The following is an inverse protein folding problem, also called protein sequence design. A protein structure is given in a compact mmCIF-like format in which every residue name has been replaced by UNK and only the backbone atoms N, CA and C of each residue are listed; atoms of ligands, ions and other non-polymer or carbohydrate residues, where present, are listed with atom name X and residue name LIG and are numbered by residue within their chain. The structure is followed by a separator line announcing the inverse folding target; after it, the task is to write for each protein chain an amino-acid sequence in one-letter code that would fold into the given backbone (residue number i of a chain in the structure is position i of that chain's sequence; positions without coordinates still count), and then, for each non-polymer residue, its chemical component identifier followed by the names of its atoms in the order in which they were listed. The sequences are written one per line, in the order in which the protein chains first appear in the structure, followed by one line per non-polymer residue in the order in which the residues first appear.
data_IF_544260687430
#
_entry.id   IF_544260687430
#
_cell.length_a   1.000
_cell.length_b   1.000
_cell.length_c   1.000
_cell.angle_alpha   90.00
_cell.angle_beta   90.00
_cell.angle_gamma   90.00
#
_symmetry.space_group_name_H-M   'P 1'
#
loop_
_entity.id
_entity.type
_entity.pdbx_description
1 polymer ?
#
# COMPACT_ATOMS: atom_id res chain seq x y z
N UNK A 1 -16.55 -15.42 -5.42
CA UNK A 1 -16.06 -15.61 -4.75
C UNK A 1 -16.63 -13.60 -4.26
N UNK A 2 -16.81 -13.16 -2.92
CA UNK A 2 -17.06 -11.90 -2.57
C UNK A 2 -16.15 -11.62 -1.57
N UNK A 3 -16.49 -10.46 -1.46
CA UNK A 3 -15.79 -9.31 -0.69
C UNK A 3 -16.54 -8.22 0.11
N UNK A 4 -16.59 -8.22 1.27
CA UNK A 4 -17.93 -7.45 2.31
C UNK A 4 -16.71 -6.16 2.76
N UNK A 5 -17.54 -5.45 3.38
CA UNK A 5 -17.10 -3.93 4.61
C UNK A 5 -17.54 -4.76 5.32
N UNK A 6 -16.70 -4.41 6.73
CA UNK A 6 -17.79 -5.50 8.02
C UNK A 6 -17.34 -4.10 8.86
N UNK A 7 -18.14 -4.00 9.60
CA UNK A 7 -18.22 -2.54 11.26
C UNK A 7 -18.63 -3.64 11.96
N UNK A 8 -18.23 -3.17 13.38
CA UNK A 8 -18.83 -3.70 14.53
C UNK A 8 -19.85 -3.07 15.14
N UNK A 9 -20.62 -4.26 15.26
CA UNK A 9 -22.05 -3.92 16.09
C UNK A 9 -22.20 -2.98 16.67
N UNK A 10 -21.31 -2.63 17.89
CA UNK A 10 -21.28 -1.97 19.27
C UNK A 10 -20.56 -1.28 19.14
N UNK A 11 -19.65 -0.64 17.92
CA UNK A 11 -19.24 0.38 17.66
C UNK A 11 -18.67 0.12 16.19
N UNK A 12 -19.38 1.03 15.81
CA UNK A 12 -18.99 1.18 13.99
C UNK A 12 -18.34 2.12 13.67
N UNK A 13 -17.18 2.45 14.41
CA UNK A 13 -15.80 2.95 14.54
C UNK A 13 -14.49 2.10 14.06
N UNK A 14 -15.08 0.82 14.24
CA UNK A 14 -14.17 -0.49 13.92
C UNK A 14 -14.69 -1.08 12.66
N UNK A 15 -13.74 -0.65 11.66
CA UNK A 15 -14.07 -1.18 10.92
C UNK A 15 -13.32 -2.42 9.89
N UNK A 16 -13.69 -3.69 8.99
CA UNK A 16 -12.65 -4.30 8.31
C UNK A 16 -13.00 -5.01 7.02
N UNK A 17 -12.27 -5.72 6.99
CA UNK A 17 -12.78 -6.61 5.36
C UNK A 17 -12.97 -7.79 5.42
N UNK A 18 -13.48 -8.73 4.94
CA UNK A 18 -13.76 -9.57 4.69
C UNK A 18 -14.02 -10.56 2.99
N UNK A 19 -13.40 -11.51 2.93
CA UNK A 19 -13.22 -12.18 1.27
C UNK A 19 -13.82 -13.84 2.13
N UNK A 20 -15.10 -14.00 1.33
CA UNK A 20 -15.17 -15.43 1.07
C UNK A 20 -14.81 -16.16 0.07
N UNK A 21 -14.07 -16.94 -0.20
CA UNK A 21 -13.90 -17.47 -1.14
C UNK A 21 -13.76 -19.12 -1.25
N UNK A 22 -13.18 -20.10 -2.09
CA UNK A 22 -13.45 -21.37 -2.18
C UNK A 22 -12.08 -22.02 -1.21
N UNK A 23 -11.57 -21.09 -0.27
CA UNK A 23 -10.25 -20.69 0.42
C UNK A 23 -11.08 -20.47 1.62
N UNK A 24 -11.78 -20.62 1.92
CA UNK A 24 -12.54 -20.09 3.17
C UNK A 24 -12.79 -18.73 3.29
N UNK A 25 -12.64 -18.16 4.62
CA UNK A 25 -12.56 -16.74 4.91
C UNK A 25 -11.56 -16.23 5.24
N UNK A 26 -11.14 -15.47 4.60
CA UNK A 26 -10.21 -14.31 4.79
C UNK A 26 -9.95 -12.56 5.76
N UNK A 27 -10.33 -12.13 6.59
CA UNK A 27 -10.24 -10.89 7.26
C UNK A 27 -9.02 -10.12 7.79
N UNK A 28 -9.21 -8.82 7.71
CA UNK A 28 -9.12 -7.94 8.95
C UNK A 28 -9.59 -6.92 9.25
N UNK A 29 -9.58 -7.15 10.68
CA UNK A 29 -10.67 -5.69 11.09
C UNK A 29 -9.15 -4.89 12.09
N UNK A 30 -9.87 -3.66 12.81
CA UNK A 30 -9.37 -2.72 13.41
C UNK A 30 -9.80 -3.26 14.95
N UNK A 31 -8.87 -3.05 15.37
CA UNK A 31 -9.17 -2.75 17.14
C UNK A 31 -8.45 -2.03 17.85
N UNK A 32 -8.62 -0.95 19.14
CA UNK A 32 -8.18 -0.21 20.30
C UNK A 32 -6.36 -0.84 20.14
N UNK A 33 -6.25 -2.04 20.18
CA UNK A 33 -4.93 -2.10 20.03
C UNK A 33 -4.39 -2.62 19.25
N UNK A 34 -4.60 -2.54 17.55
CA UNK A 34 -4.10 -2.50 16.32
C UNK A 34 -5.08 -3.52 15.17
N UNK A 35 -4.84 -3.66 14.30
CA UNK A 35 -5.03 -4.59 13.12
C UNK A 35 -5.29 -6.25 13.86
N UNK A 36 -6.06 -6.64 13.84
CA UNK A 36 -6.40 -8.45 13.90
C UNK A 36 -6.54 -8.56 12.32
N UNK A 37 -5.81 -9.81 11.99
CA UNK A 37 -6.68 -10.76 11.11
C UNK A 37 -6.85 -11.96 11.36
N UNK A 38 -7.76 -12.65 10.14
CA UNK A 38 -8.22 -13.85 9.95
C UNK A 38 -8.08 -14.07 9.05
N UNK A 39 -7.14 -15.81 9.19
CA UNK A 39 -6.89 -16.49 7.64
C UNK A 39 -7.46 -17.96 7.71
N UNK A 40 -7.17 -18.48 6.36
CA UNK A 40 -7.33 -20.59 6.72
C UNK A 40 -6.08 -20.30 7.45
N UNK A 41 -6.35 -21.34 8.67
CA UNK A 41 -4.89 -21.96 9.12
C UNK A 41 -3.74 -22.28 8.41
N UNK A 42 -4.56 -23.13 7.27
CA UNK A 42 -3.34 -24.11 5.70
C UNK A 42 -4.53 -23.71 4.94
N UNK A 43 -3.49 -23.64 3.56
CA UNK A 43 -4.03 -23.56 2.35
C UNK A 43 -4.61 -24.93 1.95
N UNK A 44 -5.64 -24.62 1.35
CA UNK A 44 -6.85 -25.79 1.05
C UNK A 44 -7.51 -27.03 1.58
N UNK A 45 -7.81 -25.96 3.23
CA UNK A 45 -8.72 -25.99 4.64
C UNK A 45 -9.78 -25.04 4.63
N UNK A 46 -11.17 -25.58 4.69
CA UNK A 46 -11.82 -24.50 5.03
C UNK A 46 -12.74 -24.55 6.69
N UNK A 47 -12.26 -25.33 7.07
CA UNK A 47 -12.48 -25.40 8.56
C UNK A 47 -12.14 -25.07 9.96
N UNK A 48 -10.35 -24.83 9.68
CA UNK A 48 -10.26 -24.25 10.38
C UNK A 48 -9.91 -22.61 9.96
N UNK A 49 -9.65 -21.72 10.78
CA UNK A 49 -9.18 -20.20 11.03
C UNK A 49 -8.07 -20.04 12.26
N UNK A 50 -7.22 -19.02 11.88
CA UNK A 50 -6.48 -18.60 13.01
C UNK A 50 -6.64 -17.09 12.80
N UNK A 51 -6.28 -16.55 14.09
CA UNK A 51 -6.86 -14.98 14.46
C UNK A 51 -5.35 -14.57 15.14
N UNK A 52 -4.78 -13.69 14.79
CA UNK A 52 -3.94 -13.41 15.13
C UNK A 52 -3.49 -12.01 14.80
N UNK A 53 -2.95 -10.95 16.16
CA UNK A 53 -2.72 -9.32 15.65
C UNK A 53 -0.96 -9.24 15.00
N UNK A 54 -1.65 -8.11 13.80
CA UNK A 54 -0.98 -7.52 12.96
C UNK A 54 0.79 -7.07 14.07
N UNK A 55 0.83 -6.92 15.23
CA UNK A 55 1.74 -6.91 16.03
C UNK A 55 2.61 -8.28 16.01
N UNK A 56 1.79 -9.59 16.02
CA UNK A 56 2.38 -10.82 16.21
C UNK A 56 3.12 -11.42 14.58
N UNK A 57 2.90 -10.89 13.51
CA UNK A 57 3.10 -10.62 12.25
C UNK A 57 4.55 -11.06 12.02
N UNK A 58 5.06 -12.24 11.79
CA UNK A 58 6.34 -12.00 11.44
C UNK A 58 6.94 -13.19 10.22
N UNK A 59 7.67 -11.67 9.65
CA UNK A 59 8.60 -12.12 8.55
C UNK A 59 9.83 -12.14 8.48
N UNK A 60 10.45 -13.06 8.08
CA UNK A 60 11.41 -14.38 8.25
C UNK A 60 12.28 -13.13 7.69
N UNK A 61 13.26 -12.69 7.98
CA UNK A 61 14.11 -11.68 7.12
C UNK A 61 15.26 -12.38 6.85
N UNK A 62 15.83 -13.62 6.53
CA UNK A 62 16.38 -14.51 5.80
C UNK A 62 15.60 -14.84 4.43
N UNK A 63 14.03 -14.67 4.00
CA UNK A 63 13.50 -14.74 2.94
C UNK A 63 13.57 -13.60 2.57
N UNK A 64 13.90 -12.30 2.69
CA UNK A 64 13.78 -11.15 2.25
C UNK A 64 15.23 -10.67 1.28
N UNK A 65 14.83 -10.18 0.42
CA UNK A 65 15.64 -9.67 -0.51
C UNK A 65 17.06 -8.65 0.01
N UNK A 66 17.72 -7.82 -0.13
CA UNK A 66 18.65 -7.41 0.35
C UNK A 66 17.79 -5.89 0.09
N UNK A 67 17.30 -5.67 -0.94
CA UNK A 67 16.78 -4.55 -1.43
C UNK A 67 15.31 -5.08 -0.99
N UNK A 68 14.48 -4.37 -0.38
CA UNK A 68 12.97 -4.46 -0.13
C UNK A 68 11.97 -4.00 -1.22
N UNK A 69 12.55 -2.64 -1.62
CA UNK A 69 11.68 -2.40 -2.82
C UNK A 69 12.33 -1.94 -4.07
N UNK A 70 12.73 -2.14 -4.99
CA UNK A 70 13.04 -1.95 -6.16
C UNK A 70 12.39 -0.16 -6.96
N UNK A 71 12.24 0.87 -6.70
CA UNK A 71 11.63 1.76 -6.88
C UNK A 71 12.26 2.76 -7.66
N UNK A 72 12.52 3.19 -8.42
CA UNK A 72 13.75 4.11 -8.84
C UNK A 72 12.43 4.85 -10.27
N UNK A 73 12.45 6.00 -8.91
CA UNK A 73 11.72 7.02 -9.49
C UNK A 73 12.38 7.95 -11.05
N UNK A 74 11.68 8.16 -11.92
CA UNK A 74 12.03 9.15 -13.00
C UNK A 74 13.04 10.73 -12.22
N UNK A 75 13.35 11.38 -12.61
CA UNK A 75 13.45 12.67 -12.69
C UNK A 75 12.27 13.41 -11.94
N UNK A 76 11.54 13.13 -13.02
CA UNK A 76 10.36 13.98 -12.93
C UNK A 76 9.10 13.76 -11.42
N UNK A 77 9.35 12.65 -10.98
CA UNK A 77 8.94 11.74 -10.31
C UNK A 77 9.33 12.58 -8.94
N UNK A 78 10.99 12.82 -9.14
CA UNK A 78 11.62 13.33 -7.82
C UNK A 78 11.22 14.45 -7.47
N UNK A 79 10.88 15.59 -8.69
CA UNK A 79 10.59 16.86 -8.84
C UNK A 79 9.31 16.83 -8.74
N UNK A 80 7.84 15.63 -9.03
CA UNK A 80 6.91 16.38 -8.23
C UNK A 80 6.41 16.63 -6.71
N UNK A 81 7.66 17.05 -6.47
CA UNK A 81 7.41 17.75 -5.04
C UNK A 81 5.63 18.68 -5.24
N UNK A 82 5.03 18.15 -3.99
CA UNK A 82 4.09 19.02 -4.13
C UNK A 82 4.38 20.68 -4.58
N UNK A 83 4.01 21.39 -5.14
CA UNK A 83 4.48 23.08 -5.29
C UNK A 83 4.60 23.43 -4.09
N UNK A 84 5.76 24.46 -3.70
CA UNK A 84 5.93 25.25 -2.73
C UNK A 84 4.54 25.87 -2.53
N UNK A 85 4.05 26.72 -3.53
CA UNK A 85 2.94 27.82 -3.40
C UNK A 85 1.42 27.04 -3.07
N UNK A 86 1.20 25.77 -3.19
CA UNK A 86 0.42 24.56 -2.96
C UNK A 86 0.43 24.19 -1.55
N UNK A 87 1.73 24.50 -1.18
CA UNK A 87 2.26 24.03 0.33
C UNK A 87 0.64 24.23 1.12
N UNK A 88 0.01 25.86 0.96
CA UNK A 88 -1.35 25.92 1.61
C UNK A 88 -2.33 25.09 1.04
N UNK A 89 -2.43 24.63 0.03
CA UNK A 89 -3.18 23.52 -0.34
C UNK A 89 -2.76 21.94 -0.12
N UNK A 90 -1.38 22.11 0.32
CA UNK A 90 -1.73 20.78 1.16
C UNK A 90 -2.13 20.46 2.45
N UNK A 91 -2.30 21.68 2.85
CA UNK A 91 -3.22 21.51 4.00
C UNK A 91 -4.60 21.64 3.65
N UNK A 92 -5.12 22.20 2.65
CA UNK A 92 -6.48 21.92 2.05
C UNK A 92 -6.81 20.43 2.07
N UNK A 93 -6.36 19.64 1.66
CA UNK A 93 -6.61 18.34 1.51
C UNK A 93 -6.95 17.78 3.14
N UNK A 94 -6.57 18.74 4.60
CA UNK A 94 -7.25 18.08 6.02
C UNK A 94 -8.28 19.67 5.94
N UNK A 95 -8.67 20.00 4.67
CA UNK A 95 -10.20 20.45 4.91
C UNK A 95 -11.16 19.86 5.57
N UNK A 96 -11.33 20.27 6.96
CA UNK A 96 -12.07 19.34 7.66
C UNK A 96 -13.84 20.08 7.09
N UNK A 97 -14.82 19.07 6.99
CA UNK A 97 -16.05 19.29 7.06
C UNK A 97 -16.58 18.89 5.48
N UNK A 98 -15.60 18.74 4.36
CA UNK A 98 -15.92 18.31 3.21
C UNK A 98 -16.74 17.14 3.58
N UNK A 99 -17.32 16.39 1.98
CA UNK A 99 -18.32 15.30 1.83
C UNK A 99 -16.50 14.55 1.50
N UNK A 100 -16.86 13.00 2.67
CA UNK A 100 -15.69 12.52 1.97
C UNK A 100 -15.83 11.35 0.81
N UNK A 101 -14.84 10.66 0.23
CA UNK A 101 -15.32 10.10 -1.31
C UNK A 101 -14.47 9.07 -1.84
N UNK A 102 -14.96 7.74 -1.56
CA UNK A 102 -13.74 6.81 -2.24
C UNK A 102 -13.25 6.67 -3.79
N UNK A 103 -12.50 7.00 -3.99
CA UNK A 103 -12.16 6.82 -5.36
C UNK A 103 -11.11 5.32 -5.81
N UNK A 104 -12.57 5.02 -6.73
CA UNK A 104 -12.05 3.41 -7.07
C UNK A 104 -11.32 3.30 -8.48
N UNK A 105 -10.42 2.44 -8.33
CA UNK A 105 -9.36 2.31 -9.53
C UNK A 105 -9.50 0.85 -9.74
N UNK A 106 -9.57 0.64 -11.40
CA UNK A 106 -9.56 -0.91 -11.73
C UNK A 106 -8.32 -1.34 -11.83
N UNK A 107 -7.74 -2.76 -11.38
CA UNK A 107 -6.95 -3.79 -11.12
C UNK A 107 -6.75 -4.77 -12.30
N UNK A 108 -5.71 -4.53 -12.61
CA UNK A 108 -5.79 -5.85 -13.86
C UNK A 108 -4.35 -6.39 -13.00
N UNK A 109 -4.82 -7.54 -12.39
CA UNK A 109 -3.77 -8.11 -11.92
C UNK A 109 -3.65 -9.65 -12.57
N UNK A 110 -2.05 -10.25 -13.04
CA UNK A 110 -1.78 -11.39 -13.38
C UNK A 110 -0.74 -11.33 -12.48
N UNK A 111 -0.69 -13.13 -12.59
CA UNK A 111 0.37 -13.82 -12.11
C UNK A 111 1.67 -14.64 -12.75
N UNK A 112 2.93 -15.11 -12.58
CA UNK A 112 3.60 -15.91 -12.73
C UNK A 112 2.96 -17.35 -12.61
N UNK A 113 3.67 -18.39 -13.58
CA UNK A 113 3.24 -19.99 -13.24
C UNK A 113 3.83 -20.37 -11.64
N UNK A 114 5.24 -20.13 -11.21
CA UNK A 114 5.17 -20.61 -9.90
C UNK A 114 4.05 -19.78 -9.52
N UNK A 115 3.69 -18.20 -9.43
CA UNK A 115 2.59 -18.44 -7.96
C UNK A 115 1.56 -19.29 -7.96
N UNK A 116 1.00 -18.86 -9.56
CA UNK A 116 -0.06 -19.75 -9.59
C UNK A 116 -0.09 -21.21 -8.76
N UNK A 117 1.01 -21.86 -9.14
CA UNK A 117 1.69 -23.31 -8.41
C UNK A 117 1.00 -23.34 -7.17
N UNK A 118 1.90 -22.44 -6.40
CA UNK A 118 1.94 -22.15 -4.85
C UNK A 118 0.85 -21.58 -4.12
N UNK A 119 -0.51 -21.30 -5.15
CA UNK A 119 -1.59 -20.84 -4.63
C UNK A 119 -2.68 -22.29 -5.20
N UNK A 120 -2.09 -23.41 -5.65
CA UNK A 120 -2.90 -24.77 -5.51
C UNK A 120 -2.78 -24.92 -7.30
N UNK A 121 -2.70 -24.25 -8.27
CA UNK A 121 -2.47 -24.35 -9.17
C UNK A 121 -3.86 -24.56 -10.51
N UNK A 122 -4.54 -23.60 -9.57
CA UNK A 122 -5.81 -23.58 -10.37
C UNK A 122 -6.33 -22.15 -10.68
N UNK A 123 -7.08 -22.11 -11.89
CA UNK A 123 -7.60 -20.63 -11.94
C UNK A 123 -8.28 -19.96 -10.47
N UNK A 124 -9.34 -20.78 -10.07
CA UNK A 124 -10.36 -20.85 -8.89
C UNK A 124 -9.54 -20.70 -7.71
N UNK A 125 -8.43 -21.47 -7.38
CA UNK A 125 -7.46 -20.94 -6.44
C UNK A 125 -6.43 -19.72 -6.13
N UNK A 126 -5.89 -19.10 -7.44
CA UNK A 126 -5.33 -17.91 -7.95
C UNK A 126 -6.33 -16.80 -7.93
N UNK A 127 -7.60 -17.14 -8.27
CA UNK A 127 -8.28 -16.09 -7.99
C UNK A 127 -8.97 -15.34 -6.59
N UNK A 128 -8.74 -16.91 -5.91
CA UNK A 128 -9.21 -16.73 -4.57
C UNK A 128 -8.15 -16.20 -3.69
N UNK A 129 -6.84 -15.97 -4.05
CA UNK A 129 -5.88 -15.00 -3.55
C UNK A 129 -5.87 -13.59 -3.80
N UNK A 130 -5.89 -13.86 -5.38
CA UNK A 130 -6.40 -12.07 -5.85
C UNK A 130 -7.45 -11.36 -4.93
N UNK A 131 -8.60 -11.83 -4.74
CA UNK A 131 -9.85 -11.55 -3.88
C UNK A 131 -9.39 -11.04 -2.91
N UNK A 132 -8.52 -12.01 -2.07
CA UNK A 132 -8.67 -11.72 -0.42
C UNK A 132 -7.79 -10.75 -0.44
N UNK A 133 -6.52 -11.14 -1.53
CA UNK A 133 -5.17 -9.80 -1.19
C UNK A 133 -5.69 -8.72 -1.66
N UNK A 134 -6.75 -8.18 -2.48
CA UNK A 134 -7.06 -6.78 -2.90
C UNK A 134 -8.79 -6.39 -1.71
N UNK A 135 -9.12 -7.06 -1.31
CA UNK A 135 -9.70 -7.13 0.15
C UNK A 135 -8.83 -6.85 1.38
N UNK A 136 -8.07 -7.73 1.62
CA UNK A 136 -6.86 -6.89 2.36
C UNK A 136 -6.12 -5.58 1.87
N UNK A 137 -6.11 -5.68 1.19
CA UNK A 137 -5.12 -4.22 1.21
C UNK A 137 -5.85 -2.85 0.79
N UNK A 138 -7.31 -2.98 0.56
CA UNK A 138 -8.48 -1.78 0.52
C UNK A 138 -8.79 -1.97 2.02
N UNK A 139 -8.46 -2.73 3.32
CA UNK A 139 -8.60 -1.95 4.60
C UNK A 139 -7.75 -1.03 4.63
N UNK A 140 -6.49 -0.72 4.23
CA UNK A 140 -5.64 0.45 4.71
C UNK A 140 -5.92 1.23 3.29
N UNK A 141 -6.19 1.57 2.17
CA UNK A 141 -6.41 1.92 0.79
C UNK A 141 -7.42 3.25 1.25
N UNK A 142 -8.51 2.32 1.91
CA UNK A 142 -10.01 3.15 2.15
C UNK A 142 -10.06 4.05 3.32
N UNK A 143 -9.44 2.92 4.73
CA UNK A 143 -8.65 4.02 5.99
C UNK A 143 -8.07 5.50 5.99
N UNK A 144 -6.80 5.16 5.22
CA UNK A 144 -5.90 5.93 5.04
C UNK A 144 -6.16 7.24 3.80
N UNK A 145 -6.56 6.87 2.90
CA UNK A 145 -6.44 7.89 2.18
C UNK A 145 -8.00 7.87 0.35
N UNK A 146 -8.76 7.08 1.34
CA UNK A 146 -10.36 6.78 0.63
C UNK A 146 -10.01 6.56 -0.50
N UNK A 147 -9.12 5.40 -1.10
CA UNK A 147 -8.99 4.64 -2.52
C UNK A 147 -9.66 3.26 -2.04
N UNK A 148 -10.57 2.95 -3.10
CA UNK A 148 -10.12 1.14 -3.48
C UNK A 148 -9.60 1.10 -4.83
N UNK A 149 -9.12 -0.29 -4.17
CA UNK A 149 -8.91 -1.14 -5.87
C UNK A 149 -9.38 -2.69 -6.43
N UNK A 150 -10.54 -2.36 -7.22
CA UNK A 150 -11.55 -3.58 -7.94
C UNK A 150 -10.61 -4.06 -9.26
N UNK A 151 -10.67 -5.29 -8.58
CA UNK A 151 -10.33 -6.30 -10.32
C UNK A 151 -10.99 -5.98 -10.85
N UNK A 152 -10.70 -6.46 -12.57
CA UNK A 152 -11.48 -5.74 -13.92
C UNK A 152 -12.63 -7.03 -14.07
N UNK A 153 -13.17 -7.40 -14.74
CA UNK A 153 -14.23 -8.17 -15.27
C UNK A 153 -12.92 -9.26 -16.13
N UNK A 154 -13.36 -10.49 -16.37
CA UNK A 154 -12.58 -11.20 -16.60
C UNK A 154 -11.32 -11.44 -16.17
N UNK A 155 -11.10 -11.26 -14.78
CA UNK A 155 -9.10 -11.59 -13.79
C UNK A 155 -8.45 -12.83 -14.35
N UNK A 156 -9.51 -14.36 -14.74
CA UNK A 156 -9.37 -15.46 -14.71
C UNK A 156 -8.37 -15.33 -16.55
N UNK A 157 -8.70 -14.48 -16.85
CA UNK A 157 -8.10 -14.81 -18.76
C UNK A 157 -6.07 -14.19 -18.06
N UNK A 158 -6.30 -13.29 -17.29
CA UNK A 158 -4.96 -12.92 -16.70
C UNK A 158 -4.51 -13.89 -15.66
N UNK A 159 -4.65 -15.33 -15.44
CA UNK A 159 -3.76 -15.99 -14.86
C UNK A 159 -3.14 -17.42 -15.58
N UNK A 160 -2.21 -17.41 -15.51
CA UNK A 160 -1.10 -18.63 -15.93
C UNK A 160 -0.61 -19.15 -14.95
N UNK A 161 -0.90 -20.98 -15.55
CA UNK A 161 -0.52 -21.59 -14.59
C UNK A 161 0.52 -22.47 -14.47
N UNK A 162 0.91 -22.53 -15.74
CA UNK A 162 2.41 -23.28 -16.40
C UNK A 162 3.20 -22.30 -16.44
N UNK A 163 4.41 -22.52 -15.53
CA UNK A 163 5.67 -21.70 -15.99
C UNK A 163 6.19 -21.75 -16.78
N UNK A 164 6.21 -23.27 -17.75
CA UNK A 164 6.81 -23.41 -19.19
C UNK A 164 6.26 -22.50 -20.02
N UNK A 165 4.90 -22.34 -19.86
CA UNK A 165 4.16 -21.13 -20.91
C UNK A 165 3.75 -20.54 -20.67
N UNK A 166 3.69 -20.05 -19.48
CA UNK A 166 2.98 -18.24 -19.17
C UNK A 166 3.91 -17.34 -20.22
N UNK A 167 3.63 -16.08 -20.14
CA UNK A 167 4.89 -15.13 -20.66
C UNK A 167 5.92 -14.44 -19.91
N UNK A 168 5.91 -14.65 -18.84
CA UNK A 168 7.10 -14.44 -18.13
C UNK A 168 8.53 -14.99 -17.87
N UNK A 169 9.57 -14.46 -18.11
CA UNK A 169 11.35 -15.08 -17.75
C UNK A 169 11.51 -14.28 -16.99
N UNK A 170 12.42 -15.27 -16.12
CA UNK A 170 12.84 -15.44 -14.98
C UNK A 170 12.15 -15.09 -14.01
N UNK A 171 11.12 -15.75 -13.82
CA UNK A 171 10.15 -15.35 -12.87
C UNK A 171 10.46 -14.91 -11.12
N UNK A 172 11.81 -14.87 -10.78
CA UNK A 172 12.76 -15.06 -9.51
C UNK A 172 13.28 -13.29 -9.43
N UNK A 173 13.20 -12.89 -11.23
CA UNK A 173 13.87 -11.41 -10.90
C UNK A 173 12.71 -10.36 -11.31
N UNK A 174 12.63 -10.11 -9.90
CA UNK A 174 11.04 -8.45 -9.90
C UNK A 174 11.56 -7.13 -11.09
N UNK A 175 12.83 -6.89 -10.76
CA UNK A 175 12.94 -5.37 -12.19
C UNK A 175 12.71 -6.37 -13.52
N UNK A 176 13.06 -7.63 -14.14
CA UNK A 176 13.05 -8.12 -15.63
C UNK A 176 11.42 -7.95 -15.54
N UNK A 177 10.56 -8.33 -14.69
CA UNK A 177 9.49 -8.29 -14.41
C UNK A 177 8.50 -7.62 -15.00
N UNK A 178 8.82 -6.14 -14.49
CA UNK A 178 8.22 -4.85 -14.85
C UNK A 178 7.83 -4.99 -16.72
N UNK A 179 8.77 -5.39 -17.30
CA UNK A 179 9.13 -5.23 -18.41
C UNK A 179 7.24 -5.87 -19.59
N UNK A 180 7.34 -7.07 -18.55
CA UNK A 180 6.65 -8.36 -19.76
C UNK A 180 5.35 -8.19 -19.03
N UNK A 181 5.02 -7.78 -17.68
CA UNK A 181 3.87 -7.26 -17.31
C UNK A 181 2.33 -6.82 -18.86
N UNK A 182 2.81 -5.68 -19.38
CA UNK A 182 2.32 -5.52 -20.09
C UNK A 182 1.92 -6.19 -21.48
N UNK A 183 2.77 -7.33 -21.74
CA UNK A 183 2.57 -8.88 -22.46
C UNK A 183 1.40 -9.26 -22.28
N UNK A 184 1.33 -9.84 -20.80
CA UNK A 184 0.81 -11.02 -20.11
C UNK A 184 -0.82 -10.11 -20.49
N UNK A 185 -0.89 -8.95 -19.55
CA UNK A 185 -2.13 -8.62 -19.62
C UNK A 185 -2.48 -8.04 -20.82
N UNK A 186 -2.10 -7.23 -22.17
CA UNK A 186 -2.72 -6.60 -23.16
C UNK A 186 -2.59 -7.84 -24.31
N UNK A 187 -1.39 -8.45 -24.61
CA UNK A 187 -0.80 -9.22 -25.35
C UNK A 187 -1.66 -10.71 -25.74
N UNK A 188 -1.26 -11.11 -24.73
CA UNK A 188 -1.84 -12.49 -24.13
C UNK A 188 -2.84 -12.65 -23.82
N UNK A 189 -3.54 -11.62 -22.59
CA UNK A 189 -4.77 -11.89 -21.59
C UNK A 189 -5.53 -11.12 -22.45
N UNK A 190 -5.24 -10.45 -23.96
CA UNK A 190 -5.96 -9.83 -24.73
C UNK A 190 -6.86 -8.67 -23.96
N UNK A 191 -6.60 -8.11 -22.82
CA UNK A 191 -7.25 -7.40 -21.84
C UNK A 191 -7.35 -5.46 -22.71
N UNK A 192 -8.09 -4.72 -23.18
CA UNK A 192 -7.38 -3.89 -23.95
C UNK A 192 -6.75 -2.47 -22.75
N UNK A 193 -5.66 -2.12 -22.92
CA UNK A 193 -5.03 -1.17 -21.77
C UNK A 193 -6.08 0.15 -21.44
N UNK A 194 -7.29 0.53 -22.08
CA UNK A 194 -8.36 1.42 -21.94
C UNK A 194 -9.36 0.92 -20.83
N UNK A 195 -9.37 -0.69 -20.43
CA UNK A 195 -10.01 -1.17 -19.68
C UNK A 195 -9.85 -1.48 -17.86
N UNK A 196 -8.65 -0.82 -17.47
CA UNK A 196 -7.95 -1.25 -16.03
C UNK A 196 -7.15 0.29 -15.91
N UNK A 197 -6.73 0.66 -14.48
CA UNK A 197 -6.34 2.09 -14.07
C UNK A 197 -5.15 1.84 -14.06
N UNK A 198 -4.40 0.19 -13.49
CA UNK A 198 -3.26 0.12 -13.32
C UNK A 198 -3.04 -1.74 -13.61
N UNK A 199 -1.94 -2.15 -13.59
CA UNK A 199 -1.38 -3.56 -14.26
C UNK A 199 -0.56 -3.88 -13.14
N UNK A 200 -0.68 -4.96 -12.28
CA UNK A 200 0.19 -5.38 -11.33
C UNK A 200 0.55 -7.12 -11.63
N UNK A 201 1.69 -7.42 -11.53
CA UNK A 201 2.29 -9.12 -11.34
C UNK A 201 2.34 -9.14 -9.93
N UNK A 202 1.94 -10.72 -10.01
CA UNK A 202 2.14 -11.50 -8.54
C UNK A 202 2.77 -12.58 -9.22
N UNK A 203 4.25 -12.30 -8.34
CA UNK A 203 5.03 -13.79 -8.55
C UNK A 203 5.02 -14.41 -7.41
N UNK A 204 6.04 -15.86 -7.25
CA UNK A 204 7.01 -16.35 -6.44
C UNK A 204 7.62 -15.34 -5.57
N UNK A 205 8.77 -15.81 -4.96
CA UNK A 205 9.81 -14.89 -3.76
C UNK A 205 10.90 -14.59 -4.99
N UNK A 206 10.93 -13.60 -5.25
CA UNK A 206 12.15 -12.82 -5.86
C UNK A 206 13.38 -12.74 -5.11
N UNK A 207 14.66 -13.04 -6.20
CA UNK A 207 16.05 -12.68 -5.44
C UNK A 207 16.79 -11.35 -4.76
N UNK A 208 15.92 -10.34 -6.26
CA UNK A 208 16.66 -9.19 -6.52
C UNK A 208 16.03 -8.10 -5.50
N UNK A 209 14.33 -8.07 -5.29
CA UNK A 209 13.90 -6.78 -5.15
C UNK A 209 12.21 -7.62 -4.13
N UNK A 210 12.17 -7.21 -2.72
CA UNK A 210 10.35 -7.19 -2.23
C UNK A 210 9.35 -7.30 -3.44
N UNK A 211 9.36 -6.34 -3.84
CA UNK A 211 8.62 -5.24 -5.10
C UNK A 211 9.54 -4.52 -5.75
N UNK A 212 8.51 -4.16 -6.51
CA UNK A 212 9.08 -3.08 -7.56
C UNK A 212 7.75 -2.41 -8.58
N UNK A 213 7.79 -1.21 -8.38
CA UNK A 213 7.24 -0.11 -9.58
C UNK A 213 7.99 0.52 -10.40
N UNK A 214 7.80 0.31 -11.81
CA UNK A 214 8.85 0.91 -12.34
C UNK A 214 8.71 2.34 -12.56
N UNK A 215 9.95 3.26 -12.82
CA UNK A 215 9.93 4.56 -13.01
C UNK A 215 8.82 4.94 -14.04
N UNK A 216 7.53 5.77 -13.87
CA UNK A 216 6.82 6.45 -14.77
C UNK A 216 5.73 5.38 -15.11
N UNK A 217 5.78 4.35 -13.90
CA UNK A 217 4.24 3.34 -14.26
C UNK A 217 3.13 3.89 -12.65
N UNK A 218 2.21 5.11 -13.65
CA UNK A 218 1.81 5.85 -12.91
C UNK A 218 0.39 5.16 -13.23
N UNK A 219 -0.94 4.95 -12.30
CA UNK A 219 -2.36 5.03 -12.44
C UNK A 219 -3.08 5.90 -13.27
N UNK A 220 -3.12 5.86 -14.64
CA UNK A 220 -3.82 5.76 -15.33
C UNK A 220 -2.85 6.72 -16.92
N UNK A 221 -1.39 6.37 -16.37
CA UNK A 221 -0.41 6.73 -16.88
C UNK A 221 0.05 6.09 -18.15
N UNK A 222 1.48 6.22 -19.55
CA UNK A 222 1.29 5.36 -19.85
C UNK A 222 2.82 4.09 -18.86
N UNK A 223 2.29 2.96 -19.37
CA UNK A 223 3.19 1.89 -18.64
C UNK A 223 2.96 1.39 -17.27
N UNK A 224 1.86 1.77 -16.55
CA UNK A 224 0.85 1.41 -15.73
C UNK A 224 0.88 0.03 -15.36
N UNK A 225 1.64 -0.27 -16.38
CA UNK A 225 1.06 -1.94 -16.32
C UNK A 225 2.66 -2.36 -15.15
N UNK A 226 3.87 -1.68 -15.07
CA UNK A 226 4.90 -2.29 -14.79
C UNK A 226 5.02 -2.26 -13.45
N UNK A 227 4.51 -3.26 -12.68
CA UNK A 227 4.37 -3.10 -11.20
C UNK A 227 4.44 -4.89 -11.03
N UNK A 228 4.96 -5.02 -9.89
CA UNK A 228 5.48 -6.61 -9.33
C UNK A 228 5.32 -6.70 -7.87
N UNK A 229 4.76 -7.44 -6.97
CA UNK A 229 4.44 -7.59 -5.82
C UNK A 229 5.41 -9.56 -5.83
N UNK A 230 6.56 -9.44 -4.88
CA UNK A 230 6.90 -11.00 -4.65
C UNK A 230 6.71 -11.35 -3.80
N UNK A 231 6.07 -13.02 -3.58
CA UNK A 231 5.49 -13.31 -2.52
C UNK A 231 6.60 -14.51 -2.02
N UNK A 232 7.43 -13.91 -1.27
CA UNK A 232 8.29 -14.23 -0.44
C UNK A 232 8.29 -15.62 0.68
N UNK A 233 6.34 -15.41 1.41
CA UNK A 233 5.78 -15.85 2.30
C UNK A 233 4.77 -16.55 1.61
N UNK A 234 3.73 -17.71 2.07
CA UNK A 234 2.61 -18.02 1.57
C UNK A 234 1.27 -17.54 2.62
N UNK A 235 2.10 -16.65 3.89
CA UNK A 235 0.87 -16.07 4.77
C UNK A 235 0.65 -14.36 3.43
N UNK A 236 -0.66 -15.08 2.98
CA UNK A 236 -1.04 -13.27 2.23
C UNK A 236 -1.20 -12.24 2.67
N UNK A 237 -1.54 -12.35 4.37
CA UNK A 237 -1.78 -10.88 4.92
C UNK A 237 -0.39 -10.23 5.08
N UNK A 238 0.62 -10.75 5.40
CA UNK A 238 2.02 -10.50 5.73
C UNK A 238 2.65 -10.15 4.21
N UNK A 239 2.36 -10.33 2.95
CA UNK A 239 2.78 -10.00 1.90
C UNK A 239 1.85 -8.61 2.06
N UNK A 240 0.62 -8.75 1.48
CA UNK A 240 -0.46 -7.54 1.42
C UNK A 240 0.05 -6.34 2.26
N UNK A 241 0.43 -6.78 3.56
CA UNK A 241 0.50 -5.50 4.47
C UNK A 241 2.07 -4.86 4.18
N UNK A 242 3.42 -5.51 4.27
CA UNK A 242 4.32 -5.19 4.03
C UNK A 242 5.04 -5.11 2.43
N UNK A 243 4.23 -5.33 1.42
CA UNK A 243 4.77 -5.23 0.16
C UNK A 243 3.59 -4.91 -0.91
N UNK A 244 2.61 -5.61 -0.94
CA UNK A 244 1.27 -5.04 -1.64
C UNK A 244 1.21 -3.85 -1.39
N UNK A 245 1.09 -3.37 -0.54
CA UNK A 245 0.20 -1.83 0.46
C UNK A 245 1.38 -0.77 -0.61
N UNK A 246 2.82 -1.15 -0.32
CA UNK A 246 3.79 -0.57 -0.59
C UNK A 246 3.87 -0.10 -2.25
N UNK A 247 3.94 -1.23 -2.35
CA UNK A 247 4.57 -1.21 -4.19
C UNK A 247 2.86 -0.45 -4.77
N UNK A 248 2.07 -0.76 -4.23
CA UNK A 248 0.74 -0.18 -4.84
C UNK A 248 0.88 1.51 -4.89
N UNK A 249 1.48 1.81 -3.64
CA UNK A 249 1.33 3.38 -3.30
C UNK A 249 2.42 4.17 -4.17
N UNK A 250 3.45 3.32 -4.66
CA UNK A 250 4.31 4.15 -6.07
C UNK A 250 3.76 3.99 -7.15
N UNK A 251 2.72 3.59 -7.66
CA UNK A 251 1.69 3.74 -8.32
C UNK A 251 0.96 5.02 -8.32
N UNK A 252 0.65 5.82 -7.22
CA UNK A 252 0.25 6.92 -7.01
C UNK A 252 1.24 7.71 -6.81
N UNK A 253 2.50 7.53 -7.35
CA UNK A 253 3.59 8.24 -6.82
C UNK A 253 4.04 8.77 -6.05
N UNK A 254 3.97 7.57 -4.52
CA UNK A 254 4.20 7.96 -3.17
C UNK A 254 5.41 7.42 -3.05
N UNK A 255 6.55 8.74 -2.59
CA UNK A 255 7.87 8.26 -2.26
C UNK A 255 8.02 8.01 -0.85
N UNK A 256 9.64 6.74 -1.01
CA UNK A 256 10.02 6.34 0.15
C UNK A 256 10.26 7.58 1.44
N UNK A 257 9.60 7.06 2.07
CA UNK A 257 9.81 7.82 3.92
C UNK A 257 10.70 7.76 4.82
N UNK A 258 11.94 6.45 4.42
CA UNK A 258 12.68 6.36 5.38
C UNK A 258 14.03 6.88 4.93
N UNK A 259 14.80 7.44 6.19
CA UNK A 259 16.26 8.02 5.51
C UNK A 259 17.72 7.62 6.11
N UNK A 260 17.25 6.57 6.37
CA UNK A 260 18.42 5.71 6.46
C UNK A 260 18.97 4.56 6.56
N UNK A 261 19.29 3.49 5.11
CA UNK A 261 18.81 2.55 4.93
C UNK A 261 20.21 2.18 4.30
N UNK A 262 21.54 1.85 5.03
CA UNK A 262 22.99 1.03 4.48
C UNK A 262 22.72 0.37 3.13
N UNK A 263 23.24 0.16 2.30
CA UNK A 263 23.19 -0.60 0.62
C UNK A 263 22.16 -0.33 -0.07
N UNK A 264 21.01 0.53 0.47
CA UNK A 264 19.57 0.92 -0.04
C UNK A 264 19.91 2.48 -0.76
N UNK A 265 21.05 3.19 -0.16
CA UNK A 265 21.07 4.69 -0.77
C UNK A 265 20.34 5.19 -2.03
N UNK A 266 19.99 4.33 -3.31
CA UNK A 266 19.79 4.92 -4.41
C UNK A 266 18.40 4.38 -4.70
N UNK A 267 17.60 4.17 -3.73
CA UNK A 267 16.35 4.20 -3.00
C UNK A 267 15.86 5.25 -2.45
N UNK A 268 16.22 6.29 -1.62
CA UNK A 268 16.46 7.23 -0.76
C UNK A 268 15.46 8.06 -1.29
N UNK A 269 14.51 8.69 -0.94
CA UNK A 269 13.83 9.88 -1.72
C UNK A 269 14.02 11.05 -0.22
N UNK A 270 14.97 12.07 -0.74
CA UNK A 270 16.10 12.68 0.02
C UNK A 270 14.80 13.82 0.47
N UNK A 271 14.02 14.32 -0.43
CA UNK A 271 12.72 14.97 -0.35
C UNK A 271 11.21 14.51 0.55
N UNK A 272 11.35 13.56 0.66
CA UNK A 272 10.25 12.66 1.67
C UNK A 272 10.45 11.92 2.91
N UNK A 273 12.28 11.55 2.90
CA UNK A 273 13.31 10.80 4.26
C UNK A 273 12.93 11.46 5.45
N UNK A 274 11.63 11.73 5.72
CA UNK A 274 10.81 12.43 7.03
C UNK A 274 11.02 11.46 8.31
N UNK A 275 11.39 10.03 7.79
CA UNK A 275 11.49 8.70 9.10
C UNK A 275 13.07 8.42 9.30
N UNK A 276 13.25 8.60 10.90
CA UNK A 276 14.84 8.09 10.90
C UNK A 276 15.04 6.52 10.80
N UNK A 277 16.43 6.66 9.95
CA UNK A 277 16.34 5.18 9.87
C UNK A 277 15.77 4.42 9.00
N UNK A 278 15.36 3.07 8.97
CA UNK A 278 14.24 2.25 8.44
C UNK A 278 12.99 2.93 8.26
N UNK A 279 12.91 4.06 9.01
CA UNK A 279 11.33 4.13 9.33
C UNK A 279 10.19 3.12 9.71
N UNK A 280 9.16 3.18 9.98
CA UNK A 280 7.73 2.51 10.53
C UNK A 280 6.55 2.36 9.89
N UNK A 281 6.50 3.42 9.05
CA UNK A 281 5.29 3.70 8.07
C UNK A 281 5.23 2.58 7.06
N UNK A 282 4.54 3.07 5.87
CA UNK A 282 4.07 1.40 4.96
C UNK A 282 5.16 1.87 3.97
N UNK A 283 5.51 3.58 3.77
CA UNK A 283 6.56 3.90 2.55
C UNK A 283 7.67 3.38 3.00
N UNK A 284 8.31 2.93 4.25
CA UNK A 284 9.64 3.26 4.96
C UNK A 284 10.06 1.65 4.47
N UNK A 285 11.61 1.61 5.10
CA UNK A 285 11.65 0.21 4.71
C UNK A 285 12.10 -0.87 6.43
N UNK A 286 11.08 -0.04 6.84
CA UNK A 286 10.87 -0.71 8.32
C UNK A 286 11.22 -2.30 8.55
N UNK A 287 12.58 -2.65 9.62
CA UNK A 287 12.86 -3.95 9.48
C UNK A 287 14.07 -4.24 8.60
N UNK A 288 14.16 -3.49 7.10
CA UNK A 288 14.87 -3.66 6.74
C UNK A 288 16.74 -3.21 6.38
N UNK A 289 17.11 -2.27 7.44
CA UNK A 289 18.07 -1.36 7.81
C UNK A 289 19.49 -1.80 8.26
N UNK A 290 19.18 -3.14 8.59
CA UNK A 290 19.82 -3.14 9.71
C UNK A 290 19.63 -3.07 11.29
N UNK A 291 20.02 -4.04 12.39
CA UNK A 291 19.91 -3.64 13.71
C UNK A 291 20.10 -2.28 14.29
N UNK A 292 21.32 -1.86 13.75
CA UNK A 292 21.67 -0.27 14.03
C UNK A 292 20.64 0.88 13.34
N UNK A 293 19.89 -0.23 12.30
CA UNK A 293 19.04 1.60 11.89
C UNK A 293 17.17 1.34 11.75
N UNK A 294 17.35 -0.31 11.85
CA UNK A 294 15.96 -0.36 12.10
C UNK A 294 15.40 0.01 13.66
N UNK A 295 14.33 0.72 13.09
CA UNK A 295 13.60 1.31 13.55
C UNK A 295 12.06 0.43 14.41
N UNK A 296 11.97 -0.16 15.32
CA UNK A 296 10.69 -0.98 15.75
C UNK A 296 9.67 -0.88 15.10
N UNK A 297 8.84 -2.05 14.51
CA UNK A 297 7.53 -1.82 13.86
C UNK A 297 6.27 -1.77 14.48
N UNK A 298 5.64 -0.70 14.27
CA UNK A 298 3.96 -0.41 15.26
C UNK A 298 2.96 -1.50 15.03
N UNK A 299 2.15 -2.24 15.81
CA UNK A 299 1.03 -2.65 15.61
C UNK A 299 -0.28 -2.49 14.05
N UNK A 300 0.18 -1.24 13.65
CA UNK A 300 -0.87 -0.11 12.85
C UNK A 300 -0.20 0.08 11.64
N UNK A 301 -0.66 -0.24 10.74
CA UNK A 301 0.23 0.10 9.11
C UNK A 301 -1.26 0.93 8.44
N UNK A 302 -0.10 1.97 9.00
CA UNK A 302 -0.83 3.25 8.27
C UNK A 302 0.74 4.12 7.30
N UNK A 303 0.44 5.24 6.91
CA UNK A 303 1.19 5.80 5.89
C UNK A 303 1.73 6.74 6.30
N UNK A 304 2.85 7.37 6.27
CA UNK A 304 3.31 9.37 6.99
C UNK A 304 2.48 10.36 6.90
N UNK A 305 2.24 11.24 6.91
CA UNK A 305 1.58 11.96 7.00
C UNK A 305 2.19 12.75 5.67
N UNK A 306 3.48 12.59 5.39
CA UNK A 306 4.12 13.72 4.03
C UNK A 306 3.67 12.10 2.38
N UNK A 307 3.17 11.08 3.11
CA UNK A 307 2.92 10.03 2.54
C UNK A 307 1.64 10.14 1.87
N UNK A 308 1.06 10.49 2.65
CA UNK A 308 -0.43 10.74 2.39
C UNK A 308 -0.58 11.89 1.43
N UNK A 309 -0.61 12.68 2.08
CA UNK A 309 -0.25 14.47 1.08
C UNK A 309 0.07 14.17 -0.41
N UNK A 310 1.06 12.81 -0.68
CA UNK A 310 1.73 12.69 -2.05
C UNK A 310 0.35 12.27 -2.80
N UNK A 311 -0.11 11.14 -2.00
CA UNK A 311 -1.30 10.27 -2.35
C UNK A 311 -2.67 11.04 -2.95
N UNK A 312 -2.99 11.72 -1.61
CA UNK A 312 -4.18 12.79 -1.83
C UNK A 312 -3.78 13.64 -3.05
N UNK A 313 -2.75 13.47 -3.20
CA UNK A 313 -2.64 15.16 -4.49
C UNK A 313 -2.40 14.39 -5.57
N UNK A 314 -1.53 12.72 -5.94
CA UNK A 314 -1.64 12.18 -6.88
C UNK A 314 -3.33 12.11 -7.36
N UNK A 315 -4.34 11.47 -6.38
CA UNK A 315 -5.44 11.20 -6.39
C UNK A 315 -6.59 12.27 -6.91
N UNK A 316 -6.16 13.66 -6.52
CA UNK A 316 -6.84 14.61 -6.59
C UNK A 316 -6.60 15.63 -7.20
N UNK A 317 -5.70 15.92 -7.61
CA UNK A 317 -4.90 16.93 -8.70
C UNK A 317 -4.82 16.60 -9.85
N UNK A 318 -3.91 15.36 -9.81
CA UNK A 318 -3.04 14.87 -11.22
C UNK A 318 -3.75 14.03 -12.06
N UNK A 319 -2.71 12.98 -11.99
CA UNK A 319 -3.27 11.69 -13.08
C UNK A 319 -4.10 10.37 -12.68
N UNK A 320 -4.35 10.58 -11.60
CA UNK A 320 -5.11 9.39 -10.70
C UNK A 320 -6.42 10.16 -10.57
N UNK A 321 -6.38 11.76 -10.59
CA UNK A 321 -7.75 12.34 -10.71
C UNK A 321 -8.50 12.11 -11.67
N UNK A 322 -7.76 11.91 -13.16
CA UNK A 322 -8.31 11.59 -14.41
C UNK A 322 -9.27 10.79 -14.72
N UNK A 323 -9.32 9.27 -13.88
CA UNK A 323 -9.41 7.89 -13.95
C UNK A 323 -10.34 7.26 -13.04
N UNK A 324 -10.08 7.58 -11.89
CA UNK A 324 -11.03 7.27 -10.62
C UNK A 324 -12.75 7.08 -10.89
N UNK A 325 -13.47 6.10 -10.73
CA UNK A 325 -14.48 5.83 -10.22
C UNK A 325 -14.99 6.80 -8.95
N UNK A 326 -15.78 7.78 -9.01
CA UNK A 326 -16.01 8.27 -7.44
C UNK A 326 -17.01 7.93 -6.89
N UNK A 327 -16.97 7.24 -5.77
CA UNK A 327 -17.98 6.79 -5.38
C UNK A 327 -18.34 7.93 -3.45
N UNK A 328 -19.64 8.43 -3.79
CA UNK A 328 -19.91 9.27 -2.99
C UNK A 328 -20.11 8.55 -1.45
N UNK A 329 -19.54 8.91 -0.41
CA UNK A 329 -20.22 8.76 1.21
C UNK A 329 -20.71 9.93 1.63
N UNK A 330 -21.72 8.79 3.18
CA UNK A 330 -22.58 9.50 3.86
C UNK A 330 -21.37 10.25 4.88
N UNK A 331 -20.03 9.78 4.62
CA UNK A 331 -19.38 10.50 6.05
C UNK A 331 -18.67 12.13 5.24
N UNK A 332 -17.94 13.07 6.56
CA UNK A 332 -17.49 13.77 6.03
C UNK A 332 -16.08 13.53 7.07
N UNK A 333 -15.23 14.53 5.97
CA UNK A 333 -13.70 15.14 6.87
C UNK A 333 -13.31 15.35 7.99
N UNK A 334 -12.84 14.99 9.28
CA UNK A 334 -13.03 15.56 10.17
C UNK A 334 -11.86 17.01 10.46
N UNK A 335 -12.81 18.16 11.11
CA UNK A 335 -12.45 19.20 11.30
C UNK A 335 -11.08 19.30 13.03
N UNK A 336 -10.04 19.79 12.40
CA UNK A 336 -9.10 19.98 12.96
C UNK A 336 -8.73 21.16 13.78
N UNK A 337 -8.97 21.58 15.19
CA UNK A 337 -8.73 22.85 15.53
C UNK A 337 -7.26 22.72 16.50
N UNK A 338 -6.30 23.98 16.27
CA UNK A 338 -4.88 23.91 17.03
C UNK A 338 -4.98 25.10 17.60
N UNK A 339 -4.73 25.26 18.71
CA UNK A 339 -4.89 26.29 19.40
C UNK A 339 -3.44 27.10 19.07
N UNK A 340 -2.81 27.35 18.03
CA UNK A 340 -1.46 28.40 18.22
C UNK A 340 -1.52 29.77 17.16
N UNK A 341 -0.91 30.45 17.11
CA UNK A 341 -1.01 31.23 16.41
C UNK A 341 -0.14 31.67 15.05
N UNK A 342 -0.47 31.54 13.58
CA UNK A 342 0.47 31.56 12.62
C UNK A 342 1.61 32.74 13.17
N UNK A 343 2.56 31.43 12.31
CA UNK A 343 3.98 32.19 12.50
C UNK A 343 4.75 31.81 13.90
N UNK A 344 4.04 31.25 15.00
CA UNK A 344 4.62 30.93 15.82
C UNK A 344 5.61 29.52 15.55
N UNK A 345 6.63 29.64 16.03
CA UNK A 345 8.12 28.79 16.19
C UNK A 345 8.48 28.87 17.46
N UNK A 346 8.84 27.46 17.57
CA UNK A 346 9.60 26.82 18.81
C UNK A 346 10.98 26.39 18.24
N UNK A 347 12.10 27.29 19.31
CA UNK A 347 13.27 27.21 18.69
C UNK A 347 14.18 25.17 19.20
N UNK A 348 15.25 25.53 18.19
CA UNK A 348 15.20 23.97 18.40
C UNK A 348 16.12 23.72 19.78
N UNK A 349 15.79 22.35 20.21
CA UNK A 349 16.37 21.89 21.35
C UNK A 349 15.44 21.99 22.82
N UNK A 350 13.95 22.93 22.40
CA UNK A 350 13.47 23.52 23.04
C UNK A 350 12.24 22.51 23.43
N UNK A 351 11.98 21.72 24.57
CA UNK A 351 10.94 20.78 24.98
C UNK A 351 9.23 21.59 24.57
N UNK A 352 8.07 20.88 24.58
CA UNK A 352 7.07 21.21 23.74
C UNK A 352 6.20 20.36 23.94
N UNK A 353 4.93 20.86 24.22
CA UNK A 353 3.51 19.84 24.18
C UNK A 353 2.54 20.59 23.17
N UNK A 354 2.06 19.44 22.64
CA UNK A 354 1.38 20.14 21.75
C UNK A 354 -0.32 19.46 21.89
N UNK A 355 -0.98 20.21 21.66
CA UNK A 355 -2.48 20.24 21.99
C UNK A 355 -3.17 20.57 20.60
N UNK A 356 -4.12 19.58 20.52
CA UNK A 356 -5.14 19.56 19.21
C UNK A 356 -6.47 19.24 20.08
N UNK A 357 -7.80 19.81 19.09
CA UNK A 357 -9.21 19.38 19.56
C UNK A 357 -9.49 18.80 17.70
N UNK A 358 -10.22 17.67 17.65
CA UNK A 358 -10.83 17.28 16.33
C UNK A 358 -12.37 17.46 16.86
N UNK A 359 -13.18 17.30 16.20
CA UNK A 359 -14.84 16.95 15.31
C UNK A 359 -15.04 16.35 14.35
N UNK A 360 -15.85 15.58 14.31
CA UNK A 360 -16.54 14.85 13.56
C UNK A 360 -18.37 14.72 13.45
N UNK A 361 -18.37 15.12 11.85
CA UNK A 361 -20.15 15.58 11.98
C UNK A 361 -21.09 14.49 12.45
N UNK A 362 -20.56 13.32 11.90
CA UNK A 362 -21.17 11.78 12.33
C UNK A 362 -21.14 11.53 13.82
N UNK A 363 -19.91 12.12 14.42
CA UNK A 363 -19.86 11.34 15.91
C UNK A 363 -19.15 10.22 15.77
N UNK A 364 -18.22 9.84 14.51
CA UNK A 364 -17.25 8.90 14.92
C UNK A 364 -16.09 9.28 15.40
N UNK A 365 -15.69 7.80 16.15
CA UNK A 365 -14.54 7.85 16.89
C UNK A 365 -13.24 8.40 15.85
N UNK A 366 -12.80 9.41 16.61
CA UNK A 366 -11.52 9.65 15.69
C UNK A 366 -10.14 9.34 16.24
N UNK A 367 -8.89 8.70 15.78
CA UNK A 367 -7.91 8.42 15.71
C UNK A 367 -7.03 9.29 15.24
N UNK A 368 -5.64 9.56 16.31
CA UNK A 368 -4.70 10.83 15.68
C UNK A 368 -3.29 9.93 15.98
N UNK A 369 -2.29 10.88 15.01
CA UNK A 369 -1.32 10.40 15.21
C UNK A 369 -0.30 11.59 14.88
N UNK A 370 0.33 12.33 16.10
CA UNK A 370 1.41 13.24 15.75
C UNK A 370 2.82 12.89 14.48
N UNK A 371 3.16 13.52 13.84
CA UNK A 371 4.27 12.85 13.07
C UNK A 371 5.05 14.36 12.78
N UNK A 372 6.83 14.01 12.97
CA UNK A 372 7.84 15.13 12.67
C UNK A 372 8.04 15.15 11.22
N UNK A 373 7.81 16.50 10.66
CA UNK A 373 7.68 16.96 9.32
C UNK A 373 8.88 17.47 8.92
N UNK A 374 10.21 17.91 9.75
CA UNK A 374 11.41 18.37 9.32
C UNK A 374 12.23 17.41 8.77
N UNK A 375 13.02 17.48 7.63
CA UNK A 375 14.01 17.34 6.91
C UNK A 375 15.56 17.19 7.62
N UNK A 376 15.89 16.17 8.01
CA UNK A 376 17.42 16.00 8.06
C UNK A 376 18.14 15.36 7.39
N UNK A 377 19.21 15.28 7.39
CA UNK A 377 20.52 14.53 6.57
C UNK A 377 20.32 12.89 6.76
N UNK A 378 20.91 12.06 6.07
CA UNK A 378 20.56 10.75 6.37
C UNK A 378 21.80 10.42 7.44
N UNK A 379 21.61 9.98 8.75
CA UNK A 379 22.06 9.64 9.99
C UNK A 379 21.59 8.09 10.19
N UNK A 380 22.37 7.74 11.43
CA UNK A 380 22.29 6.53 12.01
C UNK A 380 21.08 6.67 13.07
N UNK A 381 20.64 5.70 13.50
CA UNK A 381 19.64 5.95 14.38
C UNK A 381 20.80 5.94 15.62
N UNK A 382 20.75 7.35 17.24
CA UNK A 382 21.23 7.77 18.11
C UNK A 382 22.19 8.75 17.56
#
# INVERSE_FOLDING_TARGET
MRSYRLFAVDDPSLTGRLAVTPQGCTAVYGTQAGDVYLEPYQWGQHAYHIAYAAADMYLDPDLLPATSCGYVPTPEELEQTIPANRVPQAVAFRGGGQPAYIRNYFLALTCTGEYAQRKGGTVESVLASFVSAVSLANEIFEREVGVRVTLIEREEDLIYLDPETDPFQNADQGLELLSQVRNAIVGRGGVPSGSYDMGHVFTAGCSDVGGVVGGGARVCGPGKERAVTCHYSNNLAVIVRNVMAHEVAHHFSVSHSWNNCPGNDGQRAGNAAYEPGSGSTIMSYSGACGAANNVPAGGISYYHGYSLEQFMYFTREVSGATCATVIETENTEPVVELPYTDGFYIPIETPFELEASATDAEQDRLTYCWEQLDLGPPAPLG
#
